data_IF_867542967869
#
_entry.id   IF_867542967869
#
_cell.length_a   1.000
_cell.length_b   1.000
_cell.length_c   1.000
_cell.angle_alpha   90.00
_cell.angle_beta   90.00
_cell.angle_gamma   90.00
#
_symmetry.space_group_name_H-M   'P 1'
#
loop_
_entity.id
_entity.type
_entity.pdbx_description
1 polymer ?
#
# COMPACT_ATOMS: atom_id res chain seq x y z
N UNK A 1 -0.91 -14.41 18.42
CA UNK A 1 -1.03 -13.99 16.94
C UNK A 1 0.16 -14.09 16.57
N UNK A 2 0.86 -14.87 16.08
CA UNK A 2 1.78 -14.28 15.23
C UNK A 2 2.14 -12.82 14.28
N UNK A 3 3.30 -12.19 14.30
CA UNK A 3 3.46 -10.72 13.87
C UNK A 3 4.57 -11.18 12.29
N UNK A 4 4.37 -11.07 11.30
CA UNK A 4 5.39 -11.33 10.83
C UNK A 4 5.79 -10.00 9.89
N UNK A 5 7.10 -9.87 10.02
CA UNK A 5 7.57 -8.35 8.88
C UNK A 5 7.99 -9.40 7.63
N UNK A 6 7.73 -8.31 6.45
CA UNK A 6 7.70 -8.40 5.05
C UNK A 6 8.76 -7.56 4.70
N UNK A 7 10.14 -7.93 4.65
CA UNK A 7 11.08 -6.51 3.79
C UNK A 7 10.82 -6.55 2.16
N UNK A 8 10.27 -5.38 2.36
CA UNK A 8 10.09 -4.73 0.85
C UNK A 8 10.82 -5.17 -0.34
N UNK A 9 12.66 -4.33 -0.10
CA UNK A 9 14.03 -4.39 -0.52
C UNK A 9 14.13 -6.27 -0.86
N UNK A 10 13.83 -7.40 -0.03
CA UNK A 10 14.04 -8.75 -0.49
C UNK A 10 13.20 -9.50 -1.50
N UNK A 11 11.44 -8.59 -1.12
CA UNK A 11 10.42 -8.96 -2.26
C UNK A 11 10.96 -7.75 -3.71
N UNK A 12 11.31 -7.03 -3.95
CA UNK A 12 11.41 -6.56 -5.32
C UNK A 12 12.69 -6.42 -5.78
N UNK A 13 13.76 -7.38 -4.57
CA UNK A 13 15.28 -7.28 -4.82
C UNK A 13 15.93 -5.71 -5.38
N UNK A 14 15.59 -5.26 -4.47
CA UNK A 14 16.04 -3.54 -5.42
C UNK A 14 15.24 -2.57 -4.25
N UNK A 15 15.35 -1.07 -5.06
CA UNK A 15 15.27 -0.14 -4.26
C UNK A 15 14.10 0.75 -4.59
N UNK A 16 13.48 0.35 -5.85
CA UNK A 16 12.17 1.07 -6.65
C UNK A 16 10.97 -0.22 -6.15
N UNK A 17 9.74 0.00 -5.88
CA UNK A 17 8.91 -0.11 -5.94
C UNK A 17 8.13 0.17 -6.99
N UNK A 18 8.57 -0.50 -8.31
CA UNK A 18 7.80 0.28 -9.61
C UNK A 18 7.45 -0.68 -10.30
N UNK A 19 7.60 -2.29 -10.64
CA UNK A 19 6.74 -2.96 -11.57
C UNK A 19 5.82 -3.57 -11.16
N UNK A 20 4.79 -4.70 -11.80
CA UNK A 20 3.51 -5.17 -11.61
C UNK A 20 4.45 -6.60 -10.42
N UNK A 21 5.35 -7.15 -11.49
CA UNK A 21 5.92 -8.72 -10.41
C UNK A 21 6.17 -8.26 -9.53
N UNK A 22 6.82 -7.26 -8.83
CA UNK A 22 7.33 -7.06 -7.25
C UNK A 22 6.44 -6.98 -6.85
N UNK A 23 5.17 -5.91 -6.97
CA UNK A 23 3.60 -5.99 -6.44
C UNK A 23 2.79 -7.10 -6.35
N UNK A 24 2.57 -7.87 -7.28
CA UNK A 24 1.96 -9.07 -7.00
C UNK A 24 2.52 -9.86 -5.80
N UNK A 25 3.94 -10.10 -6.18
CA UNK A 25 4.69 -11.27 -5.26
C UNK A 25 4.53 -10.12 -3.72
N UNK A 26 4.65 -9.28 -3.51
CA UNK A 26 4.15 -8.65 -2.44
C UNK A 26 2.86 -8.98 -1.61
N UNK A 27 2.11 -8.73 -2.61
CA UNK A 27 0.52 -8.91 -2.50
C UNK A 27 -0.06 -10.61 -2.13
N UNK A 28 0.54 -11.22 -2.83
CA UNK A 28 0.94 -12.76 -2.86
C UNK A 28 1.29 -13.44 -1.15
N UNK A 29 2.67 -12.81 -1.05
CA UNK A 29 3.09 -12.65 0.76
C UNK A 29 1.90 -12.56 1.66
N UNK A 30 1.72 -11.41 1.36
CA UNK A 30 0.94 -10.83 2.48
C UNK A 30 -0.53 -11.82 2.60
N UNK A 31 -0.99 -11.90 1.54
CA UNK A 31 -2.19 -12.70 1.60
C UNK A 31 -1.93 -14.31 2.35
N UNK A 32 -1.06 -14.83 2.03
CA UNK A 32 -0.56 -15.98 2.41
C UNK A 32 -0.39 -15.92 4.26
N UNK A 33 -0.05 -14.94 4.41
CA UNK A 33 -0.15 -14.69 5.91
C UNK A 33 -1.49 -14.09 6.18
N UNK A 34 -2.18 -13.74 5.70
CA UNK A 34 -3.77 -13.12 6.10
C UNK A 34 -4.50 -14.29 6.08
N UNK A 35 -4.19 -15.27 5.43
CA UNK A 35 -4.76 -16.61 5.14
C UNK A 35 -4.39 -17.17 6.87
N UNK A 36 -3.15 -17.62 7.12
CA UNK A 36 -3.10 -17.75 8.64
C UNK A 36 -3.42 -17.69 9.38
N UNK A 37 -3.78 -16.24 9.51
CA UNK A 37 -3.64 -15.52 10.74
C UNK A 37 -3.32 -14.37 11.48
N UNK A 38 -1.97 -14.50 11.05
CA UNK A 38 -0.47 -13.95 11.02
C UNK A 38 -1.42 -11.94 11.12
N UNK A 39 -0.42 -11.52 12.11
CA UNK A 39 -0.03 -9.95 11.96
C UNK A 39 1.09 -9.46 10.72
N UNK A 40 0.79 -8.75 10.00
CA UNK A 40 1.93 -8.54 8.55
C UNK A 40 2.32 -6.92 9.04
N UNK A 41 3.49 -7.00 8.87
CA UNK A 41 4.35 -5.55 8.85
C UNK A 41 5.06 -5.21 7.70
N UNK A 42 5.02 -4.78 6.92
CA UNK A 42 5.06 -3.94 5.55
C UNK A 42 6.08 -3.34 5.66
N UNK A 43 7.59 -3.72 5.70
CA UNK A 43 8.97 -2.87 6.34
C UNK A 43 9.43 -2.35 4.74
N UNK A 44 9.81 -1.28 5.07
CA UNK A 44 10.18 0.14 3.65
C UNK A 44 11.39 0.35 3.69
N UNK A 45 11.76 0.02 4.78
CA UNK A 45 12.92 0.53 4.88
C UNK A 45 14.00 0.07 3.47
N UNK A 46 14.85 1.36 3.20
CA UNK A 46 15.70 1.40 1.93
C UNK A 46 14.86 1.50 0.60
N UNK A 47 13.80 1.03 0.91
CA UNK A 47 12.75 1.80 -0.86
C UNK A 47 13.22 3.18 -0.54
N UNK A 48 13.26 3.85 -2.14
CA UNK A 48 13.39 4.54 -2.05
C UNK A 48 12.15 5.94 -3.22
N UNK A 49 11.42 4.72 -3.72
CA UNK A 49 10.40 5.28 -4.33
C UNK A 49 9.51 3.76 -4.15
N UNK A 50 7.96 4.72 -4.13
CA UNK A 50 6.82 3.73 -4.85
C UNK A 50 6.02 4.50 -5.92
N UNK A 51 5.71 3.42 -7.03
CA UNK A 51 5.14 4.09 -7.74
C UNK A 51 3.27 3.80 -7.69
N UNK A 52 2.43 4.29 -8.09
CA UNK A 52 1.02 4.13 -8.56
C UNK A 52 0.88 3.05 -8.60
N UNK A 53 1.76 2.36 -10.24
CA UNK A 53 1.22 1.06 -10.32
C UNK A 53 1.77 -0.23 -9.49
N UNK A 54 2.41 0.37 -8.88
CA UNK A 54 3.13 -0.64 -7.51
C UNK A 54 1.85 -1.11 -6.34
N UNK A 55 2.06 0.46 -5.82
CA UNK A 55 0.77 0.09 -4.79
C UNK A 55 -0.70 -0.22 -5.29
N UNK A 56 -1.05 0.29 -6.40
CA UNK A 56 -2.46 -0.43 -6.71
C UNK A 56 -2.62 -1.82 -7.20
N UNK A 57 -1.50 -2.10 -7.53
CA UNK A 57 -1.08 -3.52 -7.63
C UNK A 57 -1.17 -4.54 -6.46
N UNK A 58 -0.36 -4.08 -5.35
CA UNK A 58 -0.35 -4.54 -4.04
C UNK A 58 -1.30 -4.50 -3.41
N UNK A 59 -1.94 -3.54 -3.65
CA UNK A 59 -3.14 -3.17 -2.32
C UNK A 59 -4.22 -3.14 -2.87
N UNK A 60 -4.58 -3.30 -4.03
CA UNK A 60 -6.24 -3.49 -4.32
C UNK A 60 -6.44 -4.79 -4.76
N UNK A 61 -5.57 -5.35 -5.00
CA UNK A 61 -5.95 -6.78 -5.27
C UNK A 61 -5.95 -7.38 -3.77
N UNK A 62 -5.60 -6.91 -2.51
CA UNK A 62 -5.85 -7.12 -1.30
C UNK A 62 -7.20 -7.26 -0.68
N UNK A 63 -7.54 -6.01 -1.03
CA UNK A 63 -8.77 -5.87 -0.93
C UNK A 63 -9.85 -6.14 -1.04
N UNK A 64 -9.53 -6.57 -3.03
CA UNK A 64 -10.45 -7.31 -3.10
C UNK A 64 -10.41 -9.32 -2.45
N UNK A 65 -9.49 -9.45 -2.19
CA UNK A 65 -9.19 -10.65 -1.58
C UNK A 65 -9.56 -10.71 -0.04
N UNK A 66 -9.55 -9.92 0.82
CA UNK A 66 -10.18 -9.61 1.92
C UNK A 66 -11.18 -8.88 2.34
N UNK A 67 -12.01 -8.97 3.06
CA UNK A 67 -13.09 -7.73 3.79
C UNK A 67 -11.78 -6.68 4.76
N UNK A 68 -12.43 -5.55 3.87
CA UNK A 68 -11.34 -4.21 4.49
C UNK A 68 -11.03 -4.37 5.80
N UNK A 69 -12.13 -4.98 7.24
CA UNK A 69 -11.92 -5.14 8.14
C UNK A 69 -10.84 -5.63 8.68
N UNK A 70 -10.73 -7.27 7.82
CA UNK A 70 -9.22 -7.84 8.63
C UNK A 70 -8.12 -7.54 7.90
N UNK A 71 -7.91 -6.68 6.70
CA UNK A 71 -6.73 -6.09 6.64
C UNK A 71 -6.24 -5.04 7.61
N UNK A 72 -7.69 -4.28 7.50
CA UNK A 72 -7.01 -2.75 8.50
C UNK A 72 -6.69 -3.62 10.08
N UNK A 73 -7.27 -4.32 10.49
CA UNK A 73 -6.64 -5.02 11.47
C UNK A 73 -5.05 -6.11 11.49
N UNK A 74 -4.69 -6.52 10.30
CA UNK A 74 -3.79 -7.33 10.58
C UNK A 74 -2.40 -7.08 9.81
N UNK A 75 -2.61 -5.92 8.82
CA UNK A 75 -1.67 -5.38 8.24
C UNK A 75 -0.94 -3.64 8.56
N UNK A 76 -0.33 -3.33 8.82
CA UNK A 76 0.34 -2.37 9.52
C UNK A 76 1.98 -2.10 8.05
N UNK A 77 2.11 -1.26 8.27
CA UNK A 77 3.61 -0.44 7.27
C UNK A 77 4.81 0.23 8.43
N UNK A 78 6.17 0.24 8.16
CA UNK A 78 7.15 0.81 8.94
C UNK A 78 7.50 1.00 8.00
N UNK A 79 8.81 2.00 8.81
CA UNK A 79 9.91 2.62 8.04
C UNK A 79 9.75 2.97 6.39
N UNK A 80 8.59 3.77 6.48
CA UNK A 80 8.03 4.52 4.83
C UNK A 80 9.15 5.54 4.90
N UNK A 81 9.34 5.78 3.71
CA UNK A 81 10.36 7.25 3.55
C UNK A 81 8.89 8.19 3.04
N UNK A 82 9.98 9.32 4.23
CA UNK A 82 8.46 10.38 4.55
C UNK A 82 8.58 11.08 3.14
N UNK A 83 9.04 11.11 2.00
CA UNK A 83 8.67 11.40 0.76
C UNK A 83 7.24 10.15 0.11
N UNK A 84 7.57 9.11 0.31
CA UNK A 84 6.60 8.69 0.29
C UNK A 84 5.23 8.02 1.02
N UNK A 85 5.02 8.65 1.92
CA UNK A 85 4.22 8.73 3.16
C UNK A 85 3.29 8.98 3.08
N UNK A 86 2.90 10.23 2.32
CA UNK A 86 2.00 10.59 1.65
C UNK A 86 1.06 10.16 0.05
N UNK A 87 1.79 9.78 -0.69
CA UNK A 87 1.62 9.08 -1.89
C UNK A 87 0.81 7.63 -1.26
N UNK A 88 1.81 6.54 -0.71
CA UNK A 88 1.19 5.52 -0.09
C UNK A 88 -0.17 5.80 0.59
N UNK A 89 0.04 6.64 1.65
CA UNK A 89 -1.98 6.68 2.04
C UNK A 89 -2.75 7.55 1.01
N UNK A 90 -2.26 8.37 -0.01
CA UNK A 90 -3.15 8.69 -0.57
C UNK A 90 -3.66 7.41 -1.87
N UNK A 91 -2.60 6.43 -2.09
CA UNK A 91 -3.20 5.31 -2.66
C UNK A 91 -4.08 4.43 -1.67
N UNK A 92 -3.74 4.25 -0.59
CA UNK A 92 -4.23 2.89 0.50
C UNK A 92 -5.91 3.95 0.56
N UNK A 93 -6.17 4.81 0.71
CA UNK A 93 -7.46 5.60 0.81
C UNK A 93 -8.21 5.53 -0.52
N UNK A 94 -7.76 5.73 -1.47
CA UNK A 94 -8.17 5.36 -2.78
C UNK A 94 -8.79 3.85 -2.53
N UNK A 95 -7.96 2.45 -2.01
CA UNK A 95 -8.64 1.66 -1.91
C UNK A 95 -9.09 0.94 -1.10
N UNK A 96 -9.27 1.51 0.47
CA UNK A 96 -10.13 1.59 1.48
C UNK A 96 -10.49 2.71 2.09
N UNK A 97 -11.84 2.51 2.70
CA UNK A 97 -12.63 3.24 3.47
C UNK A 97 -12.17 3.78 5.06
N UNK A 98 -11.13 3.09 5.21
CA UNK A 98 -10.56 3.27 6.50
C UNK A 98 -9.06 3.45 6.93
N UNK A 99 -8.34 3.97 5.61
CA UNK A 99 -6.85 4.16 5.75
C UNK A 99 -6.24 4.70 6.66
N UNK A 100 -7.04 5.12 7.68
CA UNK A 100 -6.25 5.97 8.80
C UNK A 100 -5.87 5.42 9.80
N UNK A 101 -6.53 3.55 9.63
CA UNK A 101 -5.66 2.57 10.97
C UNK A 101 -4.21 2.22 10.56
N UNK A 102 -3.87 2.19 9.38
CA UNK A 102 -2.61 2.03 9.18
C UNK A 102 -1.69 2.59 9.16
N UNK A 103 -1.91 3.99 9.54
CA UNK A 103 -0.74 5.01 9.82
C UNK A 103 -0.83 5.92 11.60
N UNK A 104 -2.20 5.11 11.55
CA UNK A 104 -2.48 5.36 13.65
C UNK A 104 -0.86 5.85 14.43
N UNK A 105 0.32 4.91 13.97
CA UNK A 105 1.78 5.04 14.79
C UNK A 105 2.79 5.30 13.81
N UNK A 106 2.26 5.42 12.65
CA UNK A 106 3.37 6.25 11.81
C UNK A 106 3.04 7.55 11.59
N UNK A 107 1.82 8.31 11.54
CA UNK A 107 1.53 9.77 11.30
C UNK A 107 1.37 10.47 12.92
N UNK A 108 1.65 11.83 12.55
CA UNK A 108 0.94 12.56 14.38
C UNK A 108 -0.79 12.60 13.28
N UNK A 109 -1.25 13.19 14.30
CA UNK A 109 -3.02 13.93 14.04
C UNK A 109 -2.39 15.08 13.34
N UNK A 110 -1.69 15.99 13.21
CA UNK A 110 -1.62 17.01 12.72
C UNK A 110 -1.07 16.57 10.94
N UNK A 111 -0.30 15.49 10.83
CA UNK A 111 0.09 14.84 9.27
C UNK A 111 -1.12 14.24 9.08
N UNK A 112 -1.90 13.79 9.71
CA UNK A 112 -3.18 12.92 9.32
C UNK A 112 -4.32 13.99 8.62
N UNK A 113 -4.32 15.24 9.36
CA UNK A 113 -5.11 16.59 8.93
C UNK A 113 -4.99 17.32 7.74
N UNK A 114 -3.41 16.99 7.28
CA UNK A 114 -2.55 17.72 6.47
C UNK A 114 -2.86 17.24 5.01
N UNK A 115 -3.51 16.12 5.11
CA UNK A 115 -3.77 15.21 3.89
C UNK A 115 -5.21 15.19 3.59
N UNK A 116 -5.96 16.25 3.90
CA UNK A 116 -7.81 15.99 4.21
C UNK A 116 -8.78 15.56 2.75
N UNK A 117 -7.62 16.38 1.62
CA UNK A 117 -8.47 15.93 0.75
C UNK A 117 -7.52 15.38 -0.63
N UNK A 118 -7.66 15.02 -1.76
CA UNK A 118 -8.70 14.61 -2.35
C UNK A 118 -9.33 15.47 -2.74
N UNK A 119 -9.34 16.50 -4.00
CA UNK A 119 -10.09 17.51 -4.63
C UNK A 119 -9.54 17.86 -6.32
N UNK A 120 -8.06 17.42 -6.34
CA UNK A 120 -7.94 16.78 -7.97
C UNK A 120 -7.40 15.26 -7.92
N UNK A 121 -8.47 14.76 -8.21
CA UNK A 121 -8.84 13.62 -9.05
C UNK A 121 -7.94 13.67 -9.93
N UNK A 122 -6.96 12.69 -9.76
CA UNK A 122 -6.13 12.62 -11.19
C UNK A 122 -7.17 11.67 -11.88
N UNK A 123 -8.19 11.86 -13.13
CA UNK A 123 -8.50 11.33 -13.69
C UNK A 123 -7.33 10.83 -14.49
N UNK A 124 -7.58 9.32 -14.75
CA UNK A 124 -6.22 9.09 -15.93
C UNK A 124 -7.52 9.56 -17.12
N UNK A 125 -6.83 10.46 -18.06
CA UNK A 125 -7.49 10.27 -19.30
C UNK A 125 -6.80 9.09 -19.54
N UNK A 126 -7.51 7.82 -19.89
CA UNK A 126 -7.44 7.05 -20.48
C UNK A 126 -8.07 7.73 -22.24
N UNK A 127 -7.27 8.31 -22.65
CA UNK A 127 -7.14 8.10 -24.40
C UNK A 127 -7.53 6.89 -24.92
N UNK A 128 -8.27 6.24 -24.86
CA UNK A 128 -8.63 5.71 -25.86
C UNK A 128 -8.61 5.74 -26.91
N UNK A 129 -7.88 6.60 -27.97
CA UNK A 129 -7.84 6.22 -30.13
C UNK A 129 -8.30 4.98 -30.02
N UNK A 130 -9.64 4.64 -30.34
CA UNK A 130 -10.76 4.06 -31.14
C UNK A 130 -10.03 4.10 -32.14
N UNK A 131 -8.83 3.35 -33.04
CA UNK A 131 -8.44 3.18 -34.07
C UNK A 131 -9.98 2.64 -34.94
N UNK A 132 -10.64 3.30 -35.93
CA UNK A 132 -11.23 2.10 -37.03
C UNK A 132 -11.32 3.00 -38.08
#
# INVERSE_FOLDING_TARGET
>A
MKTVILDVIAIIKGNLAADFRSADNLCYQIEKELRTGSKVVVNMEGVSFISQTFAHVAFSQLYRSFPARKVNKALSFSNIPPKEKANLLLWIKKYSKHYRRFFKNELSEEELVLYPGVTHAFTPTFDYRESN
#
